data_IF_639110000119
#
_entry.id   IF_639110000119
#
_cell.length_a   1.000
_cell.length_b   1.000
_cell.length_c   1.000
_cell.angle_alpha   90.00
_cell.angle_beta   90.00
_cell.angle_gamma   90.00
#
_symmetry.space_group_name_H-M   'P 1'
#
loop_
_entity.id
_entity.type
_entity.pdbx_description
1 polymer ?
#
# COMPACT_ATOMS: atom_id res chain seq x y z
N UNK A 1 31.69 -2.75 -8.13
CA UNK A 1 30.49 -1.92 -9.02
C UNK A 1 30.40 -0.84 -8.21
N UNK A 2 30.37 -0.02 -7.79
CA UNK A 2 30.55 1.39 -7.17
C UNK A 2 29.25 1.97 -7.40
N UNK A 3 27.78 1.32 -6.26
CA UNK A 3 26.53 1.99 -6.62
C UNK A 3 26.57 3.30 -5.72
N UNK A 4 26.92 3.67 -6.12
CA UNK A 4 27.00 6.07 -5.63
C UNK A 4 25.83 6.38 -6.56
N UNK A 5 24.59 6.81 -5.79
CA UNK A 5 23.34 7.45 -6.29
C UNK A 5 23.24 8.40 -5.93
N UNK A 6 23.61 9.85 -6.59
CA UNK A 6 23.41 11.09 -6.60
C UNK A 6 21.82 11.82 -6.80
N UNK A 7 21.58 12.32 -6.15
CA UNK A 7 20.72 13.55 -6.18
C UNK A 7 20.74 14.93 -6.68
N UNK A 8 19.98 15.40 -7.41
CA UNK A 8 19.73 16.91 -7.72
C UNK A 8 18.54 17.55 -7.59
N UNK A 9 18.72 18.95 -6.93
CA UNK A 9 17.58 19.75 -6.82
C UNK A 9 17.71 20.62 -7.73
N UNK A 10 16.89 20.48 -8.67
CA UNK A 10 16.86 22.01 -9.21
C UNK A 10 15.31 22.45 -9.52
N UNK A 11 15.59 24.33 -9.58
CA UNK A 11 15.17 24.97 -9.30
C UNK A 11 14.64 25.69 -10.47
N UNK A 12 13.31 25.50 -11.61
CA UNK A 12 12.92 26.23 -12.49
C UNK A 12 11.73 27.07 -12.41
N UNK A 13 11.80 28.14 -12.17
CA UNK A 13 10.61 29.02 -12.15
C UNK A 13 9.65 28.83 -12.90
N UNK A 14 10.02 29.01 -14.29
CA UNK A 14 8.63 28.42 -15.36
C UNK A 14 9.35 28.31 -16.22
N UNK A 15 8.32 27.46 -17.51
CA UNK A 15 8.75 26.90 -18.54
C UNK A 15 9.52 28.34 -19.31
N UNK A 16 10.79 28.35 -19.46
CA UNK A 16 11.19 29.54 -20.39
C UNK A 16 11.98 30.65 -19.62
N UNK A 17 11.64 30.77 -18.68
CA UNK A 17 12.04 31.15 -17.50
C UNK A 17 13.81 31.05 -17.13
N UNK A 18 14.68 32.40 -17.22
CA UNK A 18 15.85 31.87 -16.75
C UNK A 18 15.92 32.10 -14.81
N UNK A 19 16.23 31.58 -14.67
CA UNK A 19 16.86 31.79 -12.78
C UNK A 19 17.77 33.20 -12.72
N UNK A 20 17.29 33.86 -11.87
CA UNK A 20 18.07 35.20 -11.84
C UNK A 20 18.85 35.15 -9.96
N UNK A 21 19.88 36.21 -10.30
CA UNK A 21 20.38 36.20 -8.76
C UNK A 21 19.77 36.98 -7.96
N UNK A 22 19.76 35.78 -6.73
CA UNK A 22 18.97 36.27 -6.23
C UNK A 22 17.47 35.30 -5.99
N UNK A 23 17.31 34.38 -6.62
CA UNK A 23 16.35 33.85 -6.63
C UNK A 23 17.12 32.68 -5.74
N UNK A 24 16.21 31.77 -5.09
CA UNK A 24 16.62 30.68 -4.32
C UNK A 24 15.34 29.20 -3.92
N UNK A 25 16.26 28.52 -3.71
CA UNK A 25 15.22 27.00 -3.12
C UNK A 25 15.22 26.61 -1.32
N UNK A 26 14.59 26.53 -1.00
CA UNK A 26 15.17 26.05 0.63
C UNK A 26 14.82 24.32 0.53
N UNK A 27 15.63 23.61 0.28
CA UNK A 27 15.36 22.38 1.03
C UNK A 27 15.51 21.57 2.32
N UNK A 28 14.36 20.78 2.17
CA UNK A 28 14.41 20.36 4.08
C UNK A 28 14.21 18.75 3.75
N UNK A 29 15.02 18.39 4.82
CA UNK A 29 14.66 16.79 5.29
C UNK A 29 14.74 15.98 3.66
N UNK A 30 16.03 16.25 2.39
CA UNK A 30 15.99 15.02 1.51
C UNK A 30 16.37 13.38 2.06
N UNK A 31 15.74 12.89 1.44
CA UNK A 31 15.49 11.20 1.90
C UNK A 31 15.73 10.59 0.53
N UNK A 32 16.47 9.77 0.48
CA UNK A 32 17.36 8.34 -0.83
C UNK A 32 17.47 7.30 -0.14
N UNK A 33 16.32 6.54 -0.86
CA UNK A 33 15.74 5.05 -0.42
C UNK A 33 15.75 4.17 -1.75
N UNK A 34 15.71 2.92 -1.42
CA UNK A 34 16.13 1.97 -2.18
C UNK A 34 14.48 1.23 -2.21
N UNK A 35 13.84 1.37 -3.08
CA UNK A 35 11.89 1.18 -3.28
C UNK A 35 12.07 1.52 -3.88
N UNK A 36 10.15 0.62 -4.33
CA UNK A 36 8.74 0.90 -5.51
C UNK A 36 8.26 2.37 -5.14
N UNK A 37 8.56 2.71 -3.69
CA UNK A 37 7.65 4.24 -3.29
C UNK A 37 9.02 4.88 -1.61
N UNK A 38 8.00 5.68 -1.20
CA UNK A 38 8.65 6.41 -0.62
C UNK A 38 8.23 6.02 0.96
N UNK A 39 8.95 5.63 1.62
CA UNK A 39 8.64 5.37 3.40
C UNK A 39 8.20 6.76 4.02
N UNK A 40 7.48 6.54 5.09
CA UNK A 40 7.94 7.90 6.09
C UNK A 40 9.60 8.44 6.40
N UNK A 41 9.81 9.82 6.71
CA UNK A 41 11.32 10.30 6.81
C UNK A 41 11.96 9.42 7.71
N UNK A 42 12.82 8.72 7.50
CA UNK A 42 13.82 8.22 8.67
C UNK A 42 15.29 9.31 9.04
N UNK A 43 15.63 10.05 9.74
CA UNK A 43 16.62 10.31 10.55
C UNK A 43 17.56 9.54 10.62
N UNK A 44 18.70 10.31 9.80
CA UNK A 44 19.73 9.85 9.32
C UNK A 44 21.09 10.87 9.50
N UNK A 45 21.86 10.39 10.18
CA UNK A 45 23.18 11.02 10.33
C UNK A 45 23.87 10.64 9.11
N UNK A 46 25.63 10.41 9.03
CA UNK A 46 26.64 10.26 8.31
C UNK A 46 26.81 9.09 7.49
N UNK A 47 26.03 8.25 8.03
CA UNK A 47 25.61 6.68 7.64
C UNK A 47 24.17 6.27 7.91
N UNK A 48 24.18 5.62 6.84
CA UNK A 48 22.69 5.04 6.45
C UNK A 48 21.41 4.34 7.53
N UNK A 49 20.67 4.86 7.34
CA UNK A 49 19.95 4.71 8.77
C UNK A 49 18.60 3.45 8.31
N UNK A 50 17.95 2.12 8.66
CA UNK A 50 16.68 1.73 8.75
C UNK A 50 16.36 1.94 10.07
N UNK A 51 14.98 1.46 9.42
CA UNK A 51 13.68 1.48 10.68
C UNK A 51 12.71 0.34 10.59
N UNK A 52 12.01 -0.43 11.65
CA UNK A 52 11.21 -1.14 11.89
C UNK A 52 9.75 -0.83 10.63
N UNK A 53 9.49 -1.91 10.40
CA UNK A 53 7.55 -1.34 9.52
C UNK A 53 7.22 -1.06 10.45
N UNK A 54 6.58 -0.34 10.59
CA UNK A 54 5.13 0.14 11.15
C UNK A 54 4.00 -0.67 11.31
N UNK A 55 3.69 -1.15 12.65
CA UNK A 55 2.82 -2.41 12.70
C UNK A 55 1.64 -1.71 14.20
N UNK A 56 0.44 -1.73 12.98
CA UNK A 56 -0.77 -1.35 13.90
C UNK A 56 -1.68 -2.89 13.93
N UNK A 57 -1.92 -2.77 15.51
CA UNK A 57 -2.57 -4.41 15.84
C UNK A 57 -4.12 -3.18 16.72
N UNK A 58 -5.43 -4.31 15.74
CA UNK A 58 -6.33 -3.69 17.01
C UNK A 58 -6.69 -6.00 17.94
N UNK A 59 -7.32 -5.29 18.42
CA UNK A 59 -7.31 -6.03 20.29
C UNK A 59 -8.73 -6.91 19.28
N UNK A 60 -8.21 -8.80 19.39
CA UNK A 60 -9.10 -9.50 18.62
C UNK A 60 -10.48 -8.86 19.55
N UNK A 61 -10.20 -9.08 20.73
CA UNK A 61 -11.35 -8.87 21.52
C UNK A 61 -12.77 -8.09 21.06
N UNK A 62 -13.88 -8.59 20.78
CA UNK A 62 -14.97 -7.68 20.36
C UNK A 62 -14.63 -7.34 19.09
N UNK A 63 -13.82 -7.97 18.35
CA UNK A 63 -13.31 -7.72 16.92
C UNK A 63 -13.66 -8.89 15.68
N UNK A 64 -14.48 -9.29 14.93
CA UNK A 64 -14.35 -9.95 13.70
C UNK A 64 -14.81 -11.59 14.33
N UNK A 65 -15.49 -11.90 15.32
CA UNK A 65 -15.48 -13.17 16.42
C UNK A 65 -16.72 -13.78 15.20
N UNK A 66 -17.57 -13.18 14.82
CA UNK A 66 -19.25 -13.55 14.76
C UNK A 66 -19.30 -13.00 13.09
N UNK A 67 -19.57 -14.01 12.17
CA UNK A 67 -20.19 -13.92 10.95
C UNK A 67 -21.02 -13.44 10.79
N UNK A 68 -21.80 -12.51 10.26
CA UNK A 68 -21.05 -11.86 8.67
C UNK A 68 -20.36 -10.92 9.52
N UNK A 69 -19.32 -10.19 8.36
CA UNK A 69 -19.00 -8.98 8.83
C UNK A 69 -18.40 -8.45 8.14
N UNK A 70 -17.92 -6.65 7.80
CA UNK A 70 -17.31 -6.37 6.82
C UNK A 70 -16.25 -5.58 7.56
N UNK A 71 -15.24 -5.46 6.55
CA UNK A 71 -13.63 -4.59 6.43
C UNK A 71 -14.10 -3.63 5.83
N UNK A 72 -14.55 -2.61 5.66
CA UNK A 72 -13.96 -1.25 5.00
C UNK A 72 -13.07 -0.48 5.44
N UNK A 73 -12.02 0.14 4.27
CA UNK A 73 -10.51 0.95 5.32
C UNK A 73 -10.85 2.19 3.49
N UNK A 74 -10.34 3.74 4.04
CA UNK A 74 -10.26 4.21 3.07
C UNK A 74 -8.21 4.01 2.79
N UNK A 75 -8.04 4.26 1.75
CA UNK A 75 -6.82 3.61 1.32
C UNK A 75 -6.21 4.62 0.48
N UNK A 76 -5.17 5.54 0.59
CA UNK A 76 -4.41 6.31 -0.64
C UNK A 76 -2.64 5.13 -0.55
N UNK A 77 -2.77 4.70 -1.88
CA UNK A 77 -1.50 4.37 -2.04
C UNK A 77 -0.59 5.46 -3.19
N UNK A 78 0.79 5.54 -2.28
CA UNK A 78 2.17 5.97 -3.24
C UNK A 78 2.89 5.69 -3.65
N UNK A 79 2.29 3.98 -4.40
CA UNK A 79 2.95 3.77 -5.85
C UNK A 79 1.48 3.04 -6.73
N UNK A 80 1.97 2.94 -8.03
CA UNK A 80 1.13 1.95 -8.61
C UNK A 80 1.96 0.63 -9.67
N UNK A 81 2.79 0.52 -9.12
CA UNK A 81 3.62 -0.65 -9.47
C UNK A 81 3.81 -1.25 -7.60
N UNK A 82 3.21 -2.45 -7.59
CA UNK A 82 3.20 -2.87 -6.54
C UNK A 82 4.49 -3.17 -5.99
N UNK A 83 4.74 -3.10 -4.88
CA UNK A 83 6.11 -3.75 -4.05
C UNK A 83 6.30 -5.14 -4.36
N UNK A 84 7.83 -5.96 -4.66
CA UNK A 84 7.96 -7.72 -4.73
C UNK A 84 6.64 -8.66 -3.64
N UNK A 85 6.11 -7.36 -2.95
CA UNK A 85 5.41 -8.12 -1.74
C UNK A 85 3.96 -7.99 -1.32
N UNK A 86 2.65 -9.11 -1.67
CA UNK A 86 1.81 -7.90 -1.62
C UNK A 86 1.53 -7.07 -0.58
N UNK A 87 0.75 -5.88 -0.86
CA UNK A 87 0.64 -4.77 0.68
C UNK A 87 -0.56 -5.38 1.14
N UNK A 88 -0.98 -5.47 2.36
CA UNK A 88 -1.71 -6.23 3.11
C UNK A 88 -2.42 -4.60 3.59
N UNK A 89 -3.76 -4.41 3.72
CA UNK A 89 -4.34 -3.26 4.52
C UNK A 89 -4.52 -3.80 5.68
N UNK A 90 -5.13 -5.10 5.85
CA UNK A 90 -5.82 -5.85 7.13
C UNK A 90 -5.47 -7.37 6.60
N UNK A 91 -5.05 -7.87 7.81
CA UNK A 91 -4.32 -9.45 8.53
C UNK A 91 -4.71 -9.45 9.17
N UNK A 92 -5.35 -11.21 9.17
CA UNK A 92 -5.16 -11.60 10.71
C UNK A 92 -4.51 -12.88 11.12
N UNK A 93 -3.00 -13.05 9.77
CA UNK A 93 -2.04 -14.03 9.94
C UNK A 93 -3.15 -15.29 9.47
N UNK A 94 -2.26 -16.65 9.16
CA UNK A 94 -2.79 -17.55 8.60
C UNK A 94 -3.77 -17.56 7.53
N UNK A 95 -4.18 -16.70 6.71
CA UNK A 95 -5.11 -16.43 5.73
C UNK A 95 -4.64 -17.89 4.98
N UNK A 96 -3.43 -18.44 4.10
CA UNK A 96 -3.19 -19.48 3.71
C UNK A 96 -3.50 -20.77 4.23
N UNK A 97 -4.00 -20.74 5.80
CA UNK A 97 -4.15 -22.43 6.32
C UNK A 97 -5.22 -22.64 6.94
N UNK A 98 -6.41 -21.76 6.48
CA UNK A 98 -7.65 -21.75 6.10
C UNK A 98 -8.28 -21.08 7.56
N UNK A 99 -7.57 -20.39 8.08
CA UNK A 99 -8.20 -20.03 9.60
C UNK A 99 -7.73 -18.17 9.79
N UNK A 100 -7.05 -17.84 8.84
CA UNK A 100 -6.68 -16.04 8.04
C UNK A 100 -7.14 -15.20 7.55
N UNK A 101 -7.70 -14.30 7.82
CA UNK A 101 -8.05 -13.33 7.03
C UNK A 101 -7.36 -12.29 6.10
N UNK A 102 -7.26 -12.02 4.79
CA UNK A 102 -6.58 -11.09 4.44
C UNK A 102 -7.27 -9.94 3.30
N UNK A 103 -7.16 -8.95 3.62
CA UNK A 103 -6.84 -7.75 2.27
C UNK A 103 -6.09 -7.18 2.24
N UNK A 104 -6.27 -6.51 1.19
CA UNK A 104 -4.85 -5.80 0.19
C UNK A 104 -4.77 -5.89 -1.45
N UNK A 105 -3.48 -5.63 -1.73
CA UNK A 105 -3.45 -5.61 -3.37
C UNK A 105 -2.85 -6.48 -3.95
N UNK A 106 -2.79 -7.31 -4.91
CA UNK A 106 -1.62 -8.07 -5.64
C UNK A 106 -0.43 -7.67 -5.56
N UNK A 107 0.39 -8.12 -6.22
CA UNK A 107 1.86 -7.83 -6.31
C UNK A 107 2.78 -8.43 -7.82
N UNK A 108 2.22 -9.63 -7.97
CA UNK A 108 2.59 -10.78 -9.27
C UNK A 108 1.61 -11.16 -10.28
N UNK A 109 1.97 -11.10 -11.50
CA UNK A 109 1.21 -12.39 -12.27
C UNK A 109 0.45 -11.92 -12.79
N UNK A 110 0.69 -9.92 -13.31
CA UNK A 110 -0.56 -9.25 -14.04
C UNK A 110 -1.22 -9.11 -12.83
N UNK A 111 -1.52 -9.00 -11.56
CA UNK A 111 -2.20 -8.55 -10.65
C UNK A 111 -1.70 -7.22 -10.02
N UNK A 112 -0.40 -6.27 -10.55
CA UNK A 112 -0.18 -5.67 -10.01
C UNK A 112 -1.20 -4.24 -9.28
N UNK A 113 -1.39 -4.48 -7.94
CA UNK A 113 -2.25 -3.40 -7.51
C UNK A 113 -3.69 -3.74 -7.48
N UNK A 114 -3.58 -4.93 -7.68
CA UNK A 114 -5.45 -5.56 -7.57
C UNK A 114 -5.95 -5.11 -6.64
N UNK A 115 -7.20 -4.57 -6.01
CA UNK A 115 -7.48 -5.14 -4.77
C UNK A 115 -7.92 -6.52 -4.70
N UNK A 116 -7.62 -7.32 -3.28
CA UNK A 116 -8.09 -8.59 -3.06
C UNK A 116 -8.63 -9.11 -1.98
N UNK A 117 -9.13 -9.69 -1.49
CA UNK A 117 -9.27 -10.53 -0.56
C UNK A 117 -9.07 -12.15 -0.29
N UNK A 118 -8.80 -12.29 0.62
CA UNK A 118 -8.38 -14.08 1.42
C UNK A 118 -9.17 -14.57 1.96
N UNK A 119 -9.66 -15.56 2.26
CA UNK A 119 -9.73 -16.33 3.34
C UNK A 119 -9.46 -18.04 3.05
N UNK A 120 -8.42 -18.59 3.49
CA UNK A 120 -8.02 -20.09 3.79
C UNK A 120 -7.22 -20.46 2.23
N UNK A 121 -6.85 -20.01 1.90
CA UNK A 121 -6.52 -19.59 0.89
C UNK A 121 -7.25 -19.72 -0.80
N UNK A 122 -8.21 -18.46 -0.55
CA UNK A 122 -9.28 -18.87 -1.55
C UNK A 122 -9.37 -17.41 -1.98
N UNK A 123 -8.91 -16.86 -3.03
CA UNK A 123 -8.89 -15.07 -3.60
C UNK A 123 -9.85 -14.68 -4.27
N UNK A 124 -10.33 -13.42 -3.88
CA UNK A 124 -11.03 -12.84 -4.50
C UNK A 124 -10.55 -11.59 -5.43
N UNK A 125 -10.97 -11.14 -6.42
CA UNK A 125 -10.01 -9.59 -6.59
C UNK A 125 -10.80 -9.02 -7.66
N UNK A 126 -10.70 -7.60 -7.91
CA UNK A 126 -11.07 -7.19 -8.78
C UNK A 126 -10.05 -6.85 -9.76
N UNK A 127 -10.24 -6.75 -10.97
CA UNK A 127 -9.34 -7.49 -11.92
C UNK A 127 -8.60 -6.21 -13.00
N UNK A 128 -8.80 -5.01 -12.01
CA UNK A 128 -8.30 -3.98 -12.48
C UNK A 128 -7.32 -3.06 -11.23
N UNK A 129 -6.06 -2.68 -12.05
CA UNK A 129 -5.49 -1.67 -10.53
C UNK A 129 -5.92 -0.63 -10.65
N UNK A 130 -6.27 -0.36 -9.00
CA UNK A 130 -6.72 0.64 -8.02
C UNK A 130 -6.58 2.13 -8.28
N UNK A 131 -5.62 2.52 -9.09
CA UNK A 131 -5.21 3.26 -8.92
C UNK A 131 -4.25 4.58 -7.76
N UNK A 132 -4.34 4.96 -7.60
CA UNK A 132 -3.06 6.16 -6.90
C UNK A 132 -4.06 6.96 -6.47
N UNK A 133 -5.36 7.49 -6.58
CA UNK A 133 -6.26 7.68 -5.87
C UNK A 133 -6.78 7.34 -4.69
N UNK A 134 -7.32 8.40 -3.80
CA UNK A 134 -8.02 8.29 -2.49
C UNK A 134 -8.69 6.63 -3.30
N UNK A 135 -9.47 5.64 -2.08
CA UNK A 135 -10.26 4.84 -2.89
C UNK A 135 -10.47 4.44 -1.69
N UNK A 136 -12.21 3.64 -1.53
CA UNK A 136 -12.38 2.77 -0.45
C UNK A 136 -12.31 1.37 -0.45
N UNK A 137 -11.82 0.59 -0.18
CA UNK A 137 -11.44 -0.64 -0.34
C UNK A 137 -11.59 -1.38 0.86
N UNK A 138 -12.85 -2.70 0.82
CA UNK A 138 -13.02 -3.37 1.60
C UNK A 138 -13.21 -4.71 1.32
N UNK A 139 -13.81 -5.98 2.44
CA UNK A 139 -14.28 -6.80 2.05
C UNK A 139 -15.32 -7.62 2.70
N UNK A 140 -16.86 -8.35 2.30
CA UNK A 140 -17.57 -8.98 3.37
C UNK A 140 -17.23 -10.30 3.40
N UNK A 141 -17.58 -10.64 4.23
CA UNK A 141 -17.41 -12.06 5.06
C UNK A 141 -18.78 -12.54 5.21
N UNK A 142 -19.62 -13.69 4.57
CA UNK A 142 -20.93 -13.89 4.91
C UNK A 142 -20.75 -15.11 6.16
N UNK A 143 -21.64 -15.56 6.67
CA UNK A 143 -21.83 -16.67 7.54
C UNK A 143 -21.57 -18.23 7.16
N UNK A 144 -21.57 -18.25 5.93
CA UNK A 144 -20.68 -19.47 5.12
C UNK A 144 -19.21 -19.25 5.16
N UNK A 145 -18.69 -17.73 4.99
CA UNK A 145 -17.38 -17.67 5.01
C UNK A 145 -17.20 -17.15 3.66
N UNK A 146 -18.35 -17.49 2.83
CA UNK A 146 -18.11 -16.71 1.33
C UNK A 146 -17.32 -15.00 1.82
N UNK A 147 -16.55 -14.57 0.74
CA UNK A 147 -16.19 -13.45 0.82
C UNK A 147 -16.17 -12.79 -1.01
N UNK A 148 -16.52 -11.62 -0.71
CA UNK A 148 -15.82 -10.28 -1.73
C UNK A 148 -15.31 -9.56 -1.75
N UNK A 149 -14.39 -8.99 -2.52
CA UNK A 149 -13.41 -7.89 -2.25
C UNK A 149 -14.75 -6.47 -2.82
N UNK A 150 -14.25 -5.37 -2.37
CA UNK A 150 -15.02 -4.12 -2.86
C UNK A 150 -14.07 -3.28 -2.76
N UNK A 151 -14.33 -2.34 -3.93
CA UNK A 151 -13.33 -0.97 -4.28
C UNK A 151 -14.36 -0.56 -4.79
N UNK A 152 -14.54 0.84 -4.51
CA UNK A 152 -14.89 2.25 -5.02
C UNK A 152 -16.53 2.06 -5.52
N UNK A 153 -17.02 0.79 -5.04
CA UNK A 153 -18.56 0.82 -5.23
C UNK A 153 -18.59 -0.45 -6.42
N UNK A 154 -17.16 -1.13 -6.79
CA UNK A 154 -17.14 -2.47 -7.57
C UNK A 154 -17.26 -3.64 -6.83
N UNK A 155 -18.11 -4.79 -6.73
CA UNK A 155 -17.71 -5.83 -6.14
C UNK A 155 -17.05 -6.98 -7.06
N UNK A 156 -16.32 -7.90 -6.49
CA UNK A 156 -15.61 -8.85 -7.11
C UNK A 156 -16.87 -9.95 -7.12
N UNK A 157 -16.57 -11.31 -8.02
CA UNK A 157 -17.53 -12.46 -7.60
C UNK A 157 -17.38 -13.26 -5.91
N UNK A 158 -18.12 -13.51 -5.56
CA UNK A 158 -18.09 -14.53 -4.44
C UNK A 158 -17.15 -15.87 -4.13
N UNK A 159 -16.96 -16.45 -3.37
CA UNK A 159 -16.61 -17.45 -2.78
C UNK A 159 -17.41 -18.86 -3.16
#
# INVERSE_FOLDING_TARGET
TENTVGGFVQYSPDTGQMVASGDYLDVTTPQIEAGTGTSSFIVTGTTPATRASDMVTVPIKNNLYNLPFTVLCEVHKNWYKTPNVAPRVFDTGGHQTGAGIVMGFGSSGGYDGFPYCDIGGSDRRINENAGLEKMLIGMRVKSERSTCVVSNGKLSSET
#
